data_IF_710684539829
#
_entry.id   IF_710684539829
#
_cell.length_a   1.000
_cell.length_b   1.000
_cell.length_c   1.000
_cell.angle_alpha   90.00
_cell.angle_beta   90.00
_cell.angle_gamma   90.00
#
_symmetry.space_group_name_H-M   'P 1'
#
loop_
_entity.id
_entity.type
_entity.pdbx_description
1 polymer ?
#
# COMPACT_ATOMS: atom_id res chain seq x y z
N UNK A 1 -7.52 7.64 2.63
CA UNK A 1 -6.43 6.85 2.10
C UNK A 1 -5.44 8.18 1.68
N UNK A 2 -4.64 7.55 2.37
CA UNK A 2 -3.36 8.56 1.81
C UNK A 2 -2.68 8.27 0.63
N UNK A 3 -2.33 8.84 -0.36
CA UNK A 3 -1.74 8.44 -1.74
C UNK A 3 -0.24 8.73 -1.41
N UNK A 4 0.87 7.61 -1.70
CA UNK A 4 2.15 8.15 -1.50
C UNK A 4 2.59 8.09 -2.31
N UNK A 5 4.13 8.43 -3.03
CA UNK A 5 4.57 8.62 -3.87
C UNK A 5 6.17 7.94 -3.53
N UNK A 6 7.26 7.89 -4.13
CA UNK A 6 8.34 7.43 -3.91
C UNK A 6 9.35 8.27 -2.81
N UNK A 7 9.11 9.52 -2.97
CA UNK A 7 9.63 10.47 -2.15
C UNK A 7 9.02 10.23 -0.48
N UNK A 8 7.77 9.66 -0.58
CA UNK A 8 6.99 9.93 1.07
C UNK A 8 6.64 8.45 1.21
N UNK A 9 7.04 7.59 0.57
CA UNK A 9 7.13 6.12 1.63
C UNK A 9 7.60 5.48 2.57
N UNK A 10 8.76 6.28 2.72
CA UNK A 10 9.68 5.73 3.76
C UNK A 10 9.40 6.58 4.86
N UNK A 11 9.05 8.14 5.03
CA UNK A 11 8.57 8.62 5.98
C UNK A 11 7.41 8.13 6.02
N UNK A 12 6.03 7.99 5.55
CA UNK A 12 5.12 7.56 5.90
C UNK A 12 5.00 6.29 5.83
N UNK A 13 5.61 5.37 6.29
CA UNK A 13 5.08 3.80 5.92
C UNK A 13 6.44 3.21 6.77
N UNK A 14 7.64 2.97 6.29
CA UNK A 14 8.85 2.64 7.02
C UNK A 14 9.25 3.66 8.75
N UNK A 15 8.83 4.51 8.47
CA UNK A 15 9.71 5.22 9.85
C UNK A 15 8.21 5.81 10.46
N UNK A 16 6.92 5.31 10.40
CA UNK A 16 5.78 5.58 10.77
C UNK A 16 5.04 4.75 11.61
N UNK A 17 4.65 4.87 12.87
CA UNK A 17 4.35 4.14 14.02
C UNK A 17 3.21 3.13 13.75
N UNK A 18 2.90 2.19 14.07
CA UNK A 18 1.31 1.64 14.36
C UNK A 18 1.32 0.68 13.10
N UNK A 19 0.54 0.24 13.06
CA UNK A 19 -0.04 -0.85 11.72
C UNK A 19 -0.35 0.33 10.64
N UNK A 20 0.43 -0.46 9.34
CA UNK A 20 -0.20 0.38 7.71
C UNK A 20 -0.40 -0.27 6.92
N UNK A 21 -1.39 -0.04 6.22
CA UNK A 21 -1.86 -1.06 5.02
C UNK A 21 -1.55 -0.45 3.70
N UNK A 22 -0.86 -0.93 3.00
CA UNK A 22 -0.55 -0.30 1.66
C UNK A 22 -0.85 -1.07 0.34
N UNK A 23 -1.69 0.04 -0.24
CA UNK A 23 -2.19 -0.91 -1.82
C UNK A 23 -1.38 -0.61 -2.94
N UNK A 24 -0.48 -1.48 -2.98
CA UNK A 24 0.24 -1.14 -4.15
C UNK A 24 -0.40 -1.67 -5.60
N UNK A 25 -0.63 -1.17 -6.53
CA UNK A 25 -1.29 -0.41 -7.53
C UNK A 25 -0.68 -0.18 -8.96
N UNK A 26 -1.19 -0.27 -10.16
CA UNK A 26 -0.56 0.58 -10.91
C UNK A 26 -1.74 1.17 -11.93
N UNK A 27 -1.12 1.83 -12.91
CA UNK A 27 -1.80 2.28 -14.40
C UNK A 27 -2.21 0.91 -15.14
N UNK A 28 -3.18 1.39 -15.21
CA UNK A 28 -3.89 0.16 -16.51
C UNK A 28 -3.92 -1.53 -16.07
N UNK A 29 -3.86 -1.50 -14.81
CA UNK A 29 -4.08 -2.58 -13.47
C UNK A 29 -5.93 -2.51 -13.62
N UNK A 30 -6.25 -3.48 -13.65
CA UNK A 30 -7.64 -3.56 -13.91
C UNK A 30 -7.89 -4.25 -12.74
N UNK A 31 -7.65 -5.32 -12.19
CA UNK A 31 -8.05 -5.92 -10.83
C UNK A 31 -7.66 -4.74 -9.80
N UNK A 32 -6.29 -3.90 -9.94
CA UNK A 32 -6.68 -3.12 -8.82
C UNK A 32 -7.20 -1.96 -8.64
N UNK A 33 -8.11 -1.20 -10.20
CA UNK A 33 -9.18 -0.91 -10.15
C UNK A 33 -10.77 -1.38 -9.43
N UNK A 34 -10.37 -2.35 -9.25
CA UNK A 34 -11.75 -3.40 -9.20
C UNK A 34 -11.71 -3.36 -7.31
N UNK A 35 -10.60 -4.03 -6.78
CA UNK A 35 -10.31 -3.76 -5.72
C UNK A 35 -10.78 -2.30 -4.53
N UNK A 36 -9.74 -1.56 -5.24
CA UNK A 36 -9.87 0.03 -4.69
C UNK A 36 -11.41 0.16 -3.92
N UNK A 37 -12.83 -0.20 -4.64
CA UNK A 37 -13.57 0.44 -3.89
C UNK A 37 -13.51 -0.07 -2.45
N UNK A 38 -13.28 -1.62 -2.45
CA UNK A 38 -13.19 -2.46 -1.17
C UNK A 38 -12.12 -2.06 -0.44
N UNK A 39 -11.00 -1.48 -0.24
CA UNK A 39 -10.25 -1.07 0.54
C UNK A 39 -11.09 0.42 0.74
N UNK A 40 -11.53 1.27 0.08
CA UNK A 40 -11.43 2.65 0.64
C UNK A 40 -12.82 2.37 1.91
N UNK A 41 -13.60 0.90 1.61
CA UNK A 41 -14.63 0.78 2.70
C UNK A 41 -13.87 0.42 3.77
N UNK A 42 -13.00 -0.26 3.77
CA UNK A 42 -12.09 -0.91 5.21
C UNK A 42 -11.58 0.30 5.84
N UNK A 43 -11.11 1.54 5.15
CA UNK A 43 -10.34 2.50 5.22
C UNK A 43 -11.37 3.41 6.07
N UNK A 44 -12.79 3.77 5.84
CA UNK A 44 -14.06 3.80 6.51
C UNK A 44 -13.81 3.13 8.00
N UNK A 45 -13.99 2.26 7.48
CA UNK A 45 -14.59 1.15 9.41
C UNK A 45 -13.22 1.40 10.48
N UNK A 46 -12.15 0.87 9.54
CA UNK A 46 -10.70 0.94 10.00
C UNK A 46 -9.77 1.71 10.20
N UNK A 47 -9.83 2.84 9.39
CA UNK A 47 -8.89 4.13 9.24
C UNK A 47 -8.51 4.69 10.54
N UNK A 48 -9.28 4.61 11.68
CA UNK A 48 -8.84 5.09 13.05
C UNK A 48 -7.71 3.85 13.88
N UNK A 49 -7.88 3.32 13.44
CA UNK A 49 -6.75 1.67 13.83
C UNK A 49 -5.52 1.44 13.01
N UNK A 50 -5.64 1.63 11.45
CA UNK A 50 -4.30 1.20 10.80
C UNK A 50 -4.35 2.44 9.90
N UNK A 51 -3.08 3.06 10.01
CA UNK A 51 -3.10 3.87 8.30
C UNK A 51 -3.08 3.14 7.50
N UNK A 52 -4.17 3.35 6.26
CA UNK A 52 -4.19 3.37 4.83
C UNK A 52 -3.49 3.79 4.08
N UNK A 53 -2.86 3.66 2.67
CA UNK A 53 -1.86 4.39 2.24
C UNK A 53 -1.85 3.68 1.08
N UNK A 54 -1.52 3.84 -0.21
CA UNK A 54 -2.16 3.65 -1.53
C UNK A 54 -0.61 4.01 -2.27
N UNK A 55 -0.05 3.27 -3.04
CA UNK A 55 1.29 3.52 -4.14
C UNK A 55 1.18 3.03 -5.17
N UNK A 56 1.07 4.25 -6.32
CA UNK A 56 1.34 3.64 -7.45
C UNK A 56 2.89 3.10 -7.96
N UNK A 57 2.49 2.05 -8.11
CA UNK A 57 4.27 1.31 -8.89
C UNK A 57 4.76 1.62 -9.57
N UNK A 58 3.55 2.23 -10.56
CA UNK A 58 4.24 2.36 -12.16
C UNK A 58 5.24 3.91 -12.33
N UNK A 59 4.77 4.80 -11.41
CA UNK A 59 5.62 5.64 -11.20
C UNK A 59 6.69 5.69 -9.95
N UNK A 60 6.96 4.15 -9.60
CA UNK A 60 8.09 4.07 -8.47
C UNK A 60 8.39 2.32 -8.38
N UNK A 61 8.41 1.80 -9.22
CA UNK A 61 9.41 0.95 -9.45
C UNK A 61 10.34 0.11 -9.19
N UNK A 62 11.13 1.18 -9.06
CA UNK A 62 12.54 0.17 -7.66
C UNK A 62 12.12 0.24 -6.08
N UNK A 63 11.41 0.88 -6.17
CA UNK A 63 10.42 0.73 -5.02
C UNK A 63 9.69 -0.03 -4.27
N UNK A 64 8.88 -0.54 -5.60
CA UNK A 64 8.22 -1.65 -5.28
C UNK A 64 9.23 -2.89 -5.36
N UNK A 65 9.71 -3.31 -5.81
CA UNK A 65 10.81 -4.10 -6.43
C UNK A 65 11.61 -4.26 -5.11
N UNK A 66 12.14 -3.35 -4.30
CA UNK A 66 12.61 -3.43 -2.80
C UNK A 66 11.83 -3.57 -1.58
N UNK A 67 10.55 -3.76 -1.81
CA UNK A 67 9.67 -3.82 -1.17
C UNK A 67 9.19 -5.60 -1.56
N UNK A 68 9.79 -6.12 -2.41
CA UNK A 68 9.33 -7.35 -2.95
C UNK A 68 7.98 -7.51 -3.68
N UNK A 69 7.12 -6.48 -4.00
CA UNK A 69 5.75 -6.22 -4.98
C UNK A 69 6.46 -6.15 -6.22
N UNK A 70 6.19 -7.62 -7.14
CA UNK A 70 6.39 -8.33 -8.39
C UNK A 70 5.17 -8.43 -9.18
N UNK A 71 3.97 -8.37 -8.28
CA UNK A 71 2.64 -8.56 -9.22
C UNK A 71 1.82 -7.80 -8.66
N UNK A 72 0.65 -7.15 -8.92
CA UNK A 72 -0.43 -6.73 -8.80
C UNK A 72 -1.80 -7.24 -8.56
N UNK A 73 -2.81 -6.46 -7.88
CA UNK A 73 -2.43 -5.65 -6.80
C UNK A 73 -1.64 -6.78 -5.89
N UNK A 74 -1.15 -5.69 -5.03
CA UNK A 74 -0.93 -6.33 -3.60
C UNK A 74 -1.01 -5.31 -2.44
N UNK A 75 -1.45 -5.98 -1.37
CA UNK A 75 -1.93 -5.43 -0.22
C UNK A 75 -0.91 -6.12 1.04
N UNK A 76 -0.30 -5.21 1.43
CA UNK A 76 0.67 -4.97 2.49
C UNK A 76 0.60 -4.66 3.69
N UNK A 77 0.79 -5.36 5.00
CA UNK A 77 0.31 -4.52 6.40
C UNK A 77 1.75 -4.42 6.48
N UNK A 78 2.48 -3.06 7.23
CA UNK A 78 3.54 -2.79 7.89
C UNK A 78 3.75 -2.44 9.15
N UNK A 79 4.30 -3.19 10.16
CA UNK A 79 4.63 -2.81 11.74
C UNK A 79 5.85 -1.82 11.60
N UNK A 80 6.65 -1.20 12.66
CA UNK A 80 7.64 -0.98 12.73
C UNK A 80 8.70 -1.20 12.01
N UNK A 81 8.43 -0.27 10.35
CA UNK A 81 9.19 -0.08 9.06
C UNK A 81 9.20 -2.04 8.79
N UNK A 82 8.53 -2.77 9.09
CA UNK A 82 8.77 -4.14 8.72
C UNK A 82 7.24 -4.42 7.99
N UNK A 83 7.48 -5.61 6.86
CA UNK A 83 6.26 -6.12 6.12
C UNK A 83 5.91 -6.90 6.80
N UNK A 84 4.97 -6.93 7.91
CA UNK A 84 4.40 -8.49 8.22
C UNK A 84 3.48 -9.48 7.99
N UNK A 85 2.87 -8.86 6.87
CA UNK A 85 2.07 -9.85 6.06
C UNK A 85 2.00 -9.23 4.54
N UNK A 86 1.06 -9.68 3.73
CA UNK A 86 1.21 -9.53 2.37
C UNK A 86 0.09 -10.38 1.81
N UNK A 87 -0.63 -9.78 0.40
CA UNK A 87 -2.03 -10.83 -0.01
C UNK A 87 -1.77 -10.44 -1.80
N UNK A 88 -1.59 -11.58 -2.52
CA UNK A 88 -1.62 -10.84 -4.07
C UNK A 88 -2.79 -11.67 -4.46
N UNK A 89 -3.51 -10.45 -5.52
CA UNK A 89 -4.89 -11.00 -5.76
C UNK A 89 -4.52 -11.46 -6.86
#
# INVERSE_FOLDING_TARGET
MLELDKNTFEAEVLQAPGKILVDFYGDGCVPCAALMPHIHAFAETYGDKIKFCALNTTKARRLAISQKVLGLPVIAIYENGEMIDSCVK
#
